data_IF_721679918715
#
_entry.id   IF_721679918715
#
_cell.length_a   1.000
_cell.length_b   1.000
_cell.length_c   1.000
_cell.angle_alpha   90.00
_cell.angle_beta   90.00
_cell.angle_gamma   90.00
#
_symmetry.space_group_name_H-M   'P 1'
#
loop_
_entity.id
_entity.type
_entity.pdbx_description
1 polymer ?
#
# COMPACT_ATOMS: atom_id res chain seq x y z
N UNK A 1 -68.86 12.90 -50.03
CA UNK A 1 -68.22 13.79 -48.74
C UNK A 1 -67.10 12.99 -48.64
N UNK A 2 -66.05 13.48 -48.45
CA UNK A 2 -64.38 12.48 -48.43
C UNK A 2 -64.32 12.24 -47.17
N UNK A 3 -63.95 11.54 -46.86
CA UNK A 3 -63.32 11.37 -44.94
C UNK A 3 -62.01 10.73 -45.62
N UNK A 4 -60.58 11.82 -45.32
CA UNK A 4 -59.15 11.80 -45.62
C UNK A 4 -58.77 10.58 -44.18
N UNK A 5 -58.65 9.76 -43.73
CA UNK A 5 -58.06 8.90 -42.75
C UNK A 5 -56.46 8.96 -42.68
N UNK A 6 -55.78 9.66 -41.79
CA UNK A 6 -54.29 9.87 -42.24
C UNK A 6 -53.46 9.45 -41.15
N UNK A 7 -53.07 7.58 -41.51
CA UNK A 7 -52.19 6.63 -40.76
C UNK A 7 -51.12 7.41 -40.88
N UNK A 8 -50.90 7.77 -39.39
CA UNK A 8 -49.48 7.79 -38.67
C UNK A 8 -48.73 7.29 -38.40
N UNK A 9 -47.84 7.02 -38.91
CA UNK A 9 -46.87 6.08 -38.72
C UNK A 9 -45.62 6.24 -37.81
N UNK A 10 -45.49 5.58 -36.02
CA UNK A 10 -44.90 5.68 -35.61
C UNK A 10 -43.63 5.51 -36.02
N UNK A 11 -42.45 6.06 -35.24
CA UNK A 11 -41.28 6.06 -35.49
C UNK A 11 -40.67 4.45 -34.40
N UNK A 12 -39.85 3.45 -34.99
CA UNK A 12 -39.57 2.67 -33.77
C UNK A 12 -38.13 2.80 -33.67
N UNK A 13 -37.83 3.60 -32.45
CA UNK A 13 -36.65 4.24 -32.08
C UNK A 13 -36.05 3.08 -31.02
N UNK A 14 -35.38 2.35 -31.40
CA UNK A 14 -34.57 1.42 -30.35
C UNK A 14 -33.28 2.09 -30.08
N UNK A 15 -33.51 2.77 -29.02
CA UNK A 15 -32.50 3.92 -28.74
C UNK A 15 -31.72 2.69 -28.04
N UNK A 16 -30.42 2.47 -28.73
CA UNK A 16 -29.25 1.73 -28.59
C UNK A 16 -28.58 2.48 -27.30
N UNK A 17 -29.03 2.37 -25.89
CA UNK A 17 -27.89 2.82 -24.57
C UNK A 17 -26.40 2.42 -25.13
N UNK A 18 -25.62 2.94 -25.54
CA UNK A 18 -24.23 2.62 -25.63
C UNK A 18 -24.13 2.81 -24.10
N UNK A 19 -23.51 1.55 -23.30
CA UNK A 19 -23.21 1.54 -22.00
C UNK A 19 -21.60 2.32 -22.07
N UNK A 20 -21.33 3.66 -21.93
CA UNK A 20 -20.11 4.10 -21.61
C UNK A 20 -19.42 2.80 -21.28
N UNK A 21 -18.61 2.20 -22.03
CA UNK A 21 -17.06 1.30 -21.10
C UNK A 21 -16.66 2.32 -20.23
N UNK A 22 -17.02 1.83 -18.64
CA UNK A 22 -16.21 2.61 -17.93
C UNK A 22 -14.50 2.27 -18.38
N UNK A 23 -13.63 3.46 -18.76
CA UNK A 23 -12.17 3.22 -18.56
C UNK A 23 -11.63 2.80 -17.23
N UNK A 24 -11.83 1.41 -17.09
CA UNK A 24 -11.02 1.46 -15.28
C UNK A 24 -9.71 1.99 -15.29
N UNK A 25 -9.64 2.82 -14.84
CA UNK A 25 -8.24 3.58 -14.93
C UNK A 25 -7.64 2.58 -13.39
N UNK A 26 -6.31 2.41 -13.43
CA UNK A 26 -5.53 1.22 -12.83
C UNK A 26 -5.22 2.11 -11.52
N UNK A 27 -5.39 1.60 -10.87
CA UNK A 27 -5.10 2.29 -9.51
C UNK A 27 -4.07 1.64 -8.77
N UNK A 28 -3.12 2.80 -8.65
CA UNK A 28 -1.65 2.57 -8.51
C UNK A 28 -1.63 2.30 -6.98
N UNK A 29 -0.76 0.83 -6.56
CA UNK A 29 -0.64 0.22 -5.27
C UNK A 29 1.12 0.74 -4.71
N UNK A 30 1.50 1.26 -4.38
CA UNK A 30 2.53 1.20 -3.45
C UNK A 30 2.92 -0.06 -2.53
N UNK A 31 3.84 -1.26 -2.81
CA UNK A 31 3.87 -2.09 -1.91
C UNK A 31 5.43 -1.86 -0.94
N UNK A 32 5.72 -1.70 0.29
CA UNK A 32 6.83 -1.19 0.58
C UNK A 32 7.31 -2.89 1.56
N UNK A 33 8.87 -2.35 0.96
CA UNK A 33 10.15 -3.90 1.93
C UNK A 33 11.00 -3.31 1.98
N UNK A 34 10.83 -3.21 3.77
CA UNK A 34 12.31 -3.21 4.57
C UNK A 34 13.00 -4.34 4.86
N UNK A 35 12.72 -5.65 5.18
CA UNK A 35 13.41 -6.37 5.29
C UNK A 35 13.12 -7.46 5.14
N UNK A 36 13.91 -9.08 4.67
CA UNK A 36 13.32 -10.31 4.21
C UNK A 36 12.32 -10.93 5.10
N UNK A 37 12.31 -10.59 6.07
CA UNK A 37 11.00 -11.32 7.06
C UNK A 37 9.83 -10.81 6.33
N UNK A 38 9.78 -9.23 6.36
CA UNK A 38 8.69 -8.85 5.81
C UNK A 38 8.08 -9.59 4.44
N UNK A 39 9.32 -9.12 3.48
CA UNK A 39 8.85 -9.39 2.45
C UNK A 39 8.48 -10.63 1.80
N UNK A 40 9.14 -11.85 2.66
CA UNK A 40 8.79 -13.40 2.49
C UNK A 40 7.18 -13.34 2.55
N UNK A 41 6.86 -12.56 3.85
CA UNK A 41 4.97 -12.68 4.19
C UNK A 41 4.59 -11.54 3.05
N UNK A 42 5.03 -10.63 2.47
CA UNK A 42 4.41 -9.75 1.62
C UNK A 42 4.09 -10.41 -0.09
N UNK A 43 5.39 -11.46 -0.10
CA UNK A 43 5.38 -12.28 -1.62
C UNK A 43 4.20 -12.55 -2.29
N UNK A 44 3.42 -13.37 -1.42
CA UNK A 44 2.12 -13.51 -2.23
C UNK A 44 0.85 -12.24 -2.06
N UNK A 45 1.02 -11.57 -1.69
CA UNK A 45 0.18 -10.19 -1.76
C UNK A 45 0.94 -9.52 -3.18
N UNK A 46 2.05 -9.35 -3.07
CA UNK A 46 2.82 -9.03 -4.47
C UNK A 46 2.68 -9.19 -5.37
N UNK A 47 2.72 -10.96 -5.68
CA UNK A 47 1.87 -11.23 -6.55
C UNK A 47 0.39 -11.09 -7.12
N UNK A 48 -0.38 -11.42 -6.44
CA UNK A 48 -1.61 -11.26 -6.37
C UNK A 48 -1.60 -9.41 -7.31
N UNK A 49 -1.53 -8.75 -6.49
CA UNK A 49 -1.46 -7.02 -7.08
C UNK A 49 -0.68 -7.03 -8.03
N UNK A 50 0.62 -8.07 -8.86
CA UNK A 50 0.76 -7.27 -10.29
C UNK A 50 0.03 -8.48 -10.76
N UNK A 51 -0.27 -9.42 -10.85
CA UNK A 51 -1.39 -10.36 -11.65
C UNK A 51 -3.04 -9.55 -11.66
N UNK A 52 -3.35 -8.18 -10.98
CA UNK A 52 -4.39 -7.50 -11.15
C UNK A 52 -4.47 -7.04 -12.38
N UNK A 53 -5.73 -6.97 -12.93
CA UNK A 53 -5.97 -6.54 -14.15
C UNK A 53 -6.35 -4.76 -13.61
N UNK A 54 -6.61 -4.26 -12.63
CA UNK A 54 -7.44 -3.46 -12.07
C UNK A 54 -5.99 -2.65 -11.31
N UNK A 55 -5.26 -3.16 -10.64
CA UNK A 55 -4.28 -2.66 -9.85
C UNK A 55 -2.66 -2.62 -10.84
N UNK A 56 -2.12 -1.41 -10.17
CA UNK A 56 -0.54 -1.40 -10.68
C UNK A 56 0.57 -1.19 -9.52
N UNK A 57 1.26 -2.46 -9.69
CA UNK A 57 2.28 -2.69 -8.68
C UNK A 57 3.06 -1.52 -8.71
N UNK A 58 3.73 -1.07 -7.75
CA UNK A 58 4.92 0.30 -7.61
C UNK A 58 5.33 -0.79 -6.48
N UNK A 59 6.70 -1.48 -6.54
CA UNK A 59 7.42 -2.38 -5.58
C UNK A 59 8.78 -1.47 -4.95
N UNK A 60 8.13 -0.79 -3.58
CA UNK A 60 9.12 -0.13 -3.56
C UNK A 60 10.59 -0.76 -2.22
N UNK A 61 11.88 -0.93 -2.61
CA UNK A 61 12.39 -1.63 -1.50
C UNK A 61 13.22 -0.53 -0.49
N UNK A 62 13.77 -1.07 0.52
CA UNK A 62 14.31 -0.11 1.45
C UNK A 62 15.09 -0.88 2.45
N UNK A 63 15.46 0.02 3.60
CA UNK A 63 15.95 -0.72 5.05
C UNK A 63 17.20 -1.80 4.82
N UNK A 64 17.04 -2.68 5.03
CA UNK A 64 17.80 -3.92 5.47
C UNK A 64 18.05 -4.79 3.92
N UNK A 65 16.86 -4.37 3.38
CA UNK A 65 17.41 -5.02 1.63
C UNK A 65 18.75 -4.40 0.71
N UNK A 66 18.58 -3.15 1.23
CA UNK A 66 19.55 -2.31 0.14
C UNK A 66 21.12 -1.97 1.52
N UNK A 67 21.07 -2.65 2.21
CA UNK A 67 22.30 -2.33 3.02
C UNK A 67 23.16 -3.73 3.43
N UNK A 68 24.32 -3.63 2.78
CA UNK A 68 25.69 -4.78 2.53
C UNK A 68 25.56 -5.02 4.43
N UNK A 69 25.95 -4.37 5.31
CA UNK A 69 25.90 -4.97 6.35
C UNK A 69 25.06 -5.71 6.93
N UNK A 70 23.76 -5.72 6.52
CA UNK A 70 22.21 -6.37 6.95
C UNK A 70 21.96 -7.83 6.38
N UNK A 71 22.99 -7.86 4.95
CA UNK A 71 22.97 -8.62 4.12
C UNK A 71 22.47 -8.65 3.01
N UNK A 72 21.96 -7.26 2.13
CA UNK A 72 21.16 -7.04 1.30
C UNK A 72 20.90 -7.97 0.40
N UNK A 73 19.39 -7.87 1.04
CA UNK A 73 18.64 -9.16 0.79
C UNK A 73 17.56 -8.66 -0.86
N UNK A 74 18.11 -7.83 -1.05
CA UNK A 74 17.49 -7.34 -2.49
C UNK A 74 17.38 -8.24 -3.52
N UNK A 75 18.42 -9.45 -3.73
CA UNK A 75 18.52 -10.66 -4.45
C UNK A 75 17.78 -11.25 -4.73
N UNK A 76 16.91 -11.84 -3.78
CA UNK A 76 16.05 -12.44 -2.91
C UNK A 76 14.77 -11.78 -4.07
N UNK A 77 14.11 -10.15 -3.89
CA UNK A 77 13.07 -9.99 -4.54
C UNK A 77 13.44 -9.38 -6.15
N UNK A 78 14.74 -9.46 -6.65
CA UNK A 78 14.97 -9.36 -7.62
C UNK A 78 14.66 -11.47 -8.44
N UNK A 79 15.15 -12.14 -8.36
CA UNK A 79 15.11 -13.54 -8.82
C UNK A 79 13.42 -14.08 -8.54
N UNK A 80 13.23 -13.27 -7.62
CA UNK A 80 11.22 -13.54 -7.69
C UNK A 80 10.51 -12.97 -9.26
N UNK A 81 11.88 -12.10 -9.62
CA UNK A 81 11.32 -11.49 -10.88
C UNK A 81 10.27 -10.30 -11.21
N UNK A 82 10.20 -9.93 -9.81
CA UNK A 82 9.01 -8.42 -9.43
C UNK A 82 9.72 -7.22 -9.95
N UNK A 83 9.20 -6.63 -10.78
CA UNK A 83 9.97 -5.22 -10.71
C UNK A 83 9.70 -4.61 -9.85
N UNK A 84 11.06 -3.74 -9.62
CA UNK A 84 11.67 -2.93 -8.26
C UNK A 84 11.34 -1.60 -8.90
N UNK A 85 10.11 -0.90 -8.38
CA UNK A 85 10.19 0.63 -9.00
C UNK A 85 10.71 1.59 -8.06
N UNK A 86 11.52 1.67 -7.24
CA UNK A 86 12.23 1.88 -6.68
C UNK A 86 13.31 1.57 -5.64
N UNK A 87 14.37 1.49 -5.49
CA UNK A 87 15.50 1.59 -4.38
C UNK A 87 15.84 2.25 -3.81
N UNK A 88 14.96 2.89 -2.22
CA UNK A 88 15.52 3.77 -1.24
C UNK A 88 16.78 3.65 0.01
N UNK A 89 18.04 3.56 -0.15
CA UNK A 89 18.45 3.32 0.81
C UNK A 89 18.36 4.44 1.97
N UNK A 90 17.80 4.05 3.10
CA UNK A 90 18.03 4.47 4.62
C UNK A 90 18.62 4.54 5.88
N UNK A 91 19.53 3.67 5.37
CA UNK A 91 21.30 3.41 6.56
C UNK A 91 22.15 3.99 6.04
N UNK A 92 23.18 4.19 6.83
CA UNK A 92 24.67 4.48 6.46
C UNK A 92 25.08 3.88 7.52
N UNK A 93 27.02 3.75 6.68
CA UNK A 93 27.75 3.01 6.99
C UNK A 93 27.95 2.86 8.72
N UNK A 94 27.57 4.29 9.30
CA UNK A 94 27.70 4.07 10.72
C UNK A 94 26.60 3.06 11.59
N UNK A 95 26.80 2.03 12.06
CA UNK A 95 26.19 1.21 12.57
C UNK A 95 25.61 1.61 14.27
N UNK A 96 26.11 2.29 14.82
CA UNK A 96 25.57 2.97 16.35
C UNK A 96 24.60 4.24 15.52
N UNK A 97 23.99 4.72 14.30
CA UNK A 97 23.55 5.52 14.02
C UNK A 97 22.15 5.22 14.72
N UNK A 98 21.28 6.42 15.72
CA UNK A 98 20.28 6.31 16.53
C UNK A 98 18.89 5.99 15.64
N UNK A 99 17.87 5.15 15.68
CA UNK A 99 17.13 4.71 15.02
C UNK A 99 16.34 6.19 14.76
N UNK A 100 16.09 7.26 15.60
CA UNK A 100 15.80 8.62 15.38
C UNK A 100 16.33 9.26 14.17
N UNK A 101 17.67 9.15 14.13
CA UNK A 101 17.87 9.81 12.80
C UNK A 101 17.76 9.35 11.43
N UNK A 102 17.83 7.36 11.41
CA UNK A 102 17.09 6.67 10.47
C UNK A 102 15.78 6.83 10.20
N UNK A 103 15.03 7.46 11.11
CA UNK A 103 13.64 7.35 10.90
C UNK A 103 13.46 9.16 10.16
N UNK A 104 13.94 9.92 11.18
CA UNK A 104 14.23 11.20 9.91
C UNK A 104 14.40 11.12 8.45
N UNK A 105 15.48 10.34 8.33
CA UNK A 105 16.14 10.39 7.01
C UNK A 105 14.87 9.76 6.05
N UNK A 106 14.27 8.39 6.52
CA UNK A 106 13.14 7.34 6.15
C UNK A 106 12.12 8.43 5.37
N UNK A 107 11.77 9.33 6.38
CA UNK A 107 10.80 10.18 5.84
C UNK A 107 10.83 10.95 4.63
N UNK A 108 12.53 11.94 4.84
CA UNK A 108 12.76 12.65 3.94
C UNK A 108 13.16 12.64 2.40
N UNK A 109 13.46 10.78 2.40
CA UNK A 109 13.44 9.56 1.32
C UNK A 109 12.24 10.01 0.58
N UNK A 110 11.02 9.16 1.68
CA UNK A 110 9.76 8.53 1.26
C UNK A 110 8.88 9.80 0.73
N UNK A 111 9.23 11.12 1.50
CA UNK A 111 8.42 12.81 1.00
C UNK A 111 9.02 12.45 -0.04
N UNK A 112 10.42 12.79 -0.71
CA UNK A 112 10.58 13.16 -2.00
C UNK A 112 9.82 12.23 -3.26
N UNK A 113 10.05 10.68 -2.50
CA UNK A 113 9.01 9.59 -3.30
C UNK A 113 8.01 9.46 -3.94
N UNK A 114 7.42 10.17 -2.46
CA UNK A 114 5.56 9.93 -3.16
C UNK A 114 5.02 11.56 -3.45
N UNK A 115 6.13 12.41 -3.12
CA UNK A 115 6.02 13.85 -4.91
C UNK A 115 5.69 13.82 -5.90
N UNK A 116 6.80 12.67 -6.24
CA UNK A 116 6.85 12.67 -7.37
C UNK A 116 6.19 11.34 -8.08
N UNK A 117 5.67 10.29 -6.83
CA UNK A 117 5.10 9.47 -7.69
C UNK A 117 4.00 9.01 -7.03
N UNK A 118 2.90 9.75 -6.65
CA UNK A 118 1.97 9.60 -5.66
C UNK A 118 0.84 8.50 -6.11
N UNK A 119 0.77 7.22 -5.55
CA UNK A 119 0.06 6.03 -5.32
C UNK A 119 -1.08 6.53 -4.99
N UNK A 120 -2.42 5.80 -5.51
CA UNK A 120 -3.86 5.85 -4.88
C UNK A 120 -3.86 4.95 -3.63
N UNK A 121 -3.03 4.04 -2.87
CA UNK A 121 -2.91 3.58 -1.50
C UNK A 121 -1.21 3.18 -1.41
N UNK A 122 -0.99 3.22 -0.31
CA UNK A 122 0.34 2.39 0.07
C UNK A 122 0.04 1.63 1.02
N UNK A 123 0.74 0.51 0.72
CA UNK A 123 0.87 -1.07 1.41
C UNK A 123 1.25 -1.59 1.99
N UNK A 124 1.42 -1.42 3.91
CA UNK A 124 2.39 -2.05 4.50
C UNK A 124 2.43 -2.84 5.18
N UNK A 125 3.32 -3.66 6.16
CA UNK A 125 3.50 -4.83 7.20
C UNK A 125 4.31 -4.49 8.23
N UNK A 126 3.66 -4.61 9.13
CA UNK A 126 4.07 -5.05 10.23
C UNK A 126 4.14 -3.77 11.57
N UNK A 127 5.11 -3.70 11.93
CA UNK A 127 5.99 -2.78 13.00
C UNK A 127 6.99 -2.07 12.85
N UNK A 128 8.01 -2.18 12.53
CA UNK A 128 9.10 -1.91 11.89
C UNK A 128 9.37 -0.07 12.31
N UNK A 129 10.52 0.63 12.86
CA UNK A 129 10.54 1.59 12.92
C UNK A 129 10.80 2.19 11.17
N UNK A 130 11.47 1.36 10.15
CA UNK A 130 11.23 2.05 8.94
C UNK A 130 9.91 1.81 8.45
N UNK A 131 9.10 1.10 8.64
CA UNK A 131 7.56 0.88 8.11
C UNK A 131 6.56 2.21 8.73
N UNK A 132 7.07 2.26 9.82
CA UNK A 132 6.35 3.60 11.05
C UNK A 132 6.77 4.80 10.05
N UNK A 133 7.94 5.15 9.53
CA UNK A 133 8.56 6.46 9.31
C UNK A 133 8.10 6.18 7.60
N UNK A 134 7.48 5.55 7.04
CA UNK A 134 6.97 5.38 5.67
C UNK A 134 5.73 5.39 5.96
N UNK A 135 4.50 5.08 6.79
CA UNK A 135 3.16 5.57 7.14
C UNK A 135 3.18 6.67 7.48
N UNK A 136 4.19 7.82 8.48
CA UNK A 136 3.85 8.65 9.07
C UNK A 136 4.42 9.60 7.52
N UNK A 137 4.77 9.67 7.16
CA UNK A 137 5.05 10.77 5.58
C UNK A 137 4.18 10.21 4.69
N UNK A 138 3.40 8.86 4.61
CA UNK A 138 2.20 8.80 4.06
C UNK A 138 1.12 9.38 4.20
N UNK A 139 0.69 9.60 5.70
CA UNK A 139 -0.25 10.33 6.75
C UNK A 139 -0.25 11.76 6.12
N UNK A 140 1.00 12.10 6.05
CA UNK A 140 1.14 13.53 6.30
C UNK A 140 0.81 14.24 4.65
N UNK A 141 1.25 13.37 3.77
CA UNK A 141 0.58 13.05 2.49
C UNK A 141 -0.70 13.15 2.07
N UNK A 142 -1.41 12.71 2.77
CA UNK A 142 -2.50 12.41 2.49
C UNK A 142 -2.66 11.23 1.76
N UNK A 143 -2.25 10.18 1.73
CA UNK A 143 -2.20 8.92 0.64
C UNK A 143 -3.06 8.00 1.44
N UNK A 144 -3.72 7.11 1.46
CA UNK A 144 -4.47 5.84 1.63
C UNK A 144 -3.73 4.87 2.65
N UNK A 145 -3.26 4.52 3.72
CA UNK A 145 -2.85 3.18 3.99
C UNK A 145 -3.17 1.85 4.20
N UNK A 146 -2.85 1.00 3.56
CA UNK A 146 -3.49 -0.34 3.91
C UNK A 146 -2.20 -1.14 5.19
N UNK A 147 -2.86 -1.74 6.25
CA UNK A 147 -1.88 -1.92 6.84
C UNK A 147 -2.24 -4.11 7.40
N UNK A 148 -0.89 -4.65 7.33
CA UNK A 148 -0.91 -5.65 7.48
C UNK A 148 -0.58 -5.83 8.97
N UNK A 149 -0.98 -7.12 9.49
CA UNK A 149 -0.62 -7.18 10.70
C UNK A 149 -0.63 -6.42 12.11
N UNK A 150 -1.39 -5.08 11.42
CA UNK A 150 -2.44 -4.22 12.40
C UNK A 150 -3.05 -4.23 13.81
N UNK A 151 -3.31 -4.38 14.49
CA UNK A 151 -3.79 -4.52 16.25
C UNK A 151 -3.07 -6.10 16.74
N UNK A 152 -1.80 -6.46 16.09
CA UNK A 152 -1.02 -8.04 16.90
C UNK A 152 -0.06 -7.47 18.17
N UNK A 153 0.00 -8.04 18.81
CA UNK A 153 0.55 -7.36 20.15
C UNK A 153 2.18 -8.36 20.22
N UNK A 154 3.32 -7.31 20.52
CA UNK A 154 4.48 -7.74 20.74
C UNK A 154 5.25 -7.04 21.66
N UNK A 155 4.75 -8.13 23.17
CA UNK A 155 5.33 -7.79 24.29
C UNK A 155 6.85 -7.68 24.34
N UNK A 156 7.20 -6.10 25.01
CA UNK A 156 8.81 -5.87 25.54
C UNK A 156 9.30 -5.52 24.48
N UNK A 157 9.03 -5.20 23.47
CA UNK A 157 9.78 -4.35 22.16
C UNK A 157 9.00 -2.88 21.71
N UNK A 158 9.95 -2.20 21.46
CA UNK A 158 9.44 -1.16 20.73
C UNK A 158 8.57 -1.00 19.59
N UNK A 159 8.87 -1.80 18.87
CA UNK A 159 8.08 -2.42 17.23
C UNK A 159 6.24 -2.20 18.17
N UNK A 160 5.97 -2.29 19.19
CA UNK A 160 5.00 -2.22 19.71
C UNK A 160 3.83 -0.83 19.41
N UNK A 161 4.59 0.12 19.95
CA UNK A 161 4.06 1.33 19.98
C UNK A 161 4.45 2.13 18.14
N UNK A 162 5.60 1.50 17.85
CA UNK A 162 4.84 1.74 15.90
C UNK A 162 3.86 1.29 14.93
N UNK A 163 3.65 -0.68 15.70
CA UNK A 163 2.22 -1.18 15.10
C UNK A 163 1.10 -0.04 15.40
N UNK A 164 0.91 0.12 16.87
CA UNK A 164 -0.56 0.99 17.05
C UNK A 164 -0.01 2.08 15.95
N UNK A 165 0.64 3.16 16.18
CA UNK A 165 0.74 4.19 15.81
C UNK A 165 0.77 4.22 13.88
N UNK A 166 1.07 3.41 13.21
CA UNK A 166 0.83 2.58 11.99
C UNK A 166 -1.01 2.09 11.71
N UNK A 167 -1.09 1.42 12.62
CA UNK A 167 -2.82 1.41 12.57
C UNK A 167 -3.84 2.19 12.38
N UNK A 168 -3.10 3.24 13.72
CA UNK A 168 -4.14 4.84 13.57
C UNK A 168 -4.11 5.45 12.47
N UNK A 169 -2.92 5.42 11.57
CA UNK A 169 -2.81 6.37 10.29
C UNK A 169 -3.81 5.65 9.36
N UNK A 170 -3.89 4.33 8.94
CA UNK A 170 -3.87 3.28 8.41
C UNK A 170 -5.57 3.54 8.13
N UNK A 171 -6.18 3.16 7.21
CA UNK A 171 -7.43 3.69 6.63
C UNK A 171 -8.24 2.04 6.06
N UNK A 172 -7.40 0.64 5.95
CA UNK A 172 -7.97 -0.18 5.86
C UNK A 172 -6.58 -1.51 6.46
N UNK A 173 -7.30 -2.08 7.37
CA UNK A 173 -6.77 -3.17 8.50
C UNK A 173 -6.63 -4.58 7.72
N UNK A 174 -5.84 -5.10 7.56
CA UNK A 174 -5.12 -6.80 7.59
C UNK A 174 -5.17 -7.41 8.98
N UNK A 175 -5.59 -7.65 9.78
CA UNK A 175 -5.64 -8.12 11.31
C UNK A 175 -5.00 -9.71 11.01
N UNK A 176 -4.20 -10.51 11.41
CA UNK A 176 -3.37 -11.43 11.19
C UNK A 176 -4.57 -12.55 12.50
N UNK A 177 -5.63 -12.30 13.26
CA UNK A 177 -6.43 -12.94 13.91
C UNK A 177 -7.36 -12.16 14.28
N UNK A 178 -8.92 -12.89 14.92
CA UNK A 178 -9.80 -12.42 15.29
C UNK A 178 -9.48 -11.43 16.30
N UNK A 179 -8.04 -11.82 17.42
CA UNK A 179 -7.92 -10.76 18.84
C UNK A 179 -7.58 -9.48 18.67
N UNK A 180 -6.22 -9.59 17.40
CA UNK A 180 -6.18 -8.67 16.92
C UNK A 180 -7.01 -7.52 16.20
N UNK A 181 -8.05 -8.11 15.37
CA UNK A 181 -9.03 -7.31 14.62
C UNK A 181 -9.90 -6.37 16.36
N UNK A 182 -10.40 -7.64 17.01
CA UNK A 182 -11.12 -6.84 18.32
C UNK A 182 -9.99 -5.84 18.57
N UNK A 183 -8.69 -6.26 18.84
CA UNK A 183 -8.08 -4.83 19.32
C UNK A 183 -8.11 -3.69 18.54
N UNK A 184 -8.09 -3.52 17.45
CA UNK A 184 -8.21 -2.12 16.55
C UNK A 184 -9.17 -1.50 16.66
N UNK A 185 -10.67 -2.34 16.78
CA UNK A 185 -11.84 -1.92 17.22
C UNK A 185 -12.12 -1.00 18.63
N UNK A 186 -11.12 -1.82 19.58
CA UNK A 186 -11.24 -0.82 21.16
C UNK A 186 -10.08 0.25 20.94
N UNK A 187 -9.34 0.12 19.91
CA UNK A 187 -8.63 1.61 19.39
C UNK A 187 -9.18 2.90 18.37
N UNK A 188 -10.73 2.11 18.56
CA UNK A 188 -11.43 3.16 17.14
C UNK A 188 -11.27 2.81 16.27
N UNK A 189 -10.73 1.79 15.38
CA UNK A 189 -11.25 1.79 14.10
C UNK A 189 -12.32 1.12 13.90
N UNK A 190 -12.98 1.00 12.45
CA UNK A 190 -14.16 0.62 11.79
C UNK A 190 -14.04 -0.58 12.33
N UNK A 191 -15.28 -1.43 12.48
CA UNK A 191 -15.12 -3.16 12.50
C UNK A 191 -15.90 -3.49 10.80
N UNK A 192 -15.70 -3.06 9.77
CA UNK A 192 -15.96 -3.27 8.41
C UNK A 192 -15.11 -2.63 7.34
#
# INVERSE_FOLDING_TARGET
ELSFAAKRKRPSGRMLLKKKARSITMRTITVVTATRAEYGLLRPVVQKVAASDELDLQLVVTGAHLCPRLGETVHEIENDGFPIAARLPIFTDDADEPVACTIARTINVFDSYFAAHRPDAVLLLGDRFEIYAVATTAAARHIPIAHISGGDVTLGAADEYYRHCISKMAVVHFPSCADSAARLVRMGEAPD
#
